data_IF_039796165943
#
_entry.id   IF_039796165943
#
_cell.length_a   1.000
_cell.length_b   1.000
_cell.length_c   1.000
_cell.angle_alpha   90.00
_cell.angle_beta   90.00
_cell.angle_gamma   90.00
#
_symmetry.space_group_name_H-M   'P 1'
#
loop_
_entity.id
_entity.type
_entity.pdbx_description
1 polymer ?
#
# COMPACT_ATOMS: atom_id res chain seq x y z
N UNK A 1 -13.20 -4.42 -2.35
CA UNK A 1 -12.75 -2.79 -3.45
C UNK A 1 -13.03 -1.86 -1.84
N UNK A 2 -12.10 -1.01 -1.98
CA UNK A 2 -11.73 0.11 -0.91
C UNK A 2 -10.99 1.02 -1.54
N UNK A 3 -11.42 2.13 -1.57
CA UNK A 3 -10.56 3.58 -1.78
C UNK A 3 -11.51 4.69 -0.90
N UNK A 4 -9.64 5.23 -0.84
CA UNK A 4 -9.75 6.47 -0.16
C UNK A 4 -9.39 7.81 -0.46
N UNK A 5 -10.12 8.68 -0.91
CA UNK A 5 -10.02 9.49 -1.56
C UNK A 5 -9.56 10.74 -0.58
N UNK A 6 -10.30 10.84 0.65
CA UNK A 6 -9.88 11.90 1.59
C UNK A 6 -11.19 13.21 1.87
N UNK A 7 -11.47 13.46 0.04
CA UNK A 7 -12.07 14.65 -0.18
C UNK A 7 -13.67 14.89 0.87
N UNK A 8 -14.15 14.06 1.32
CA UNK A 8 -15.00 14.60 2.21
C UNK A 8 -14.52 14.56 3.64
N UNK A 9 -13.65 14.27 3.95
CA UNK A 9 -12.85 13.81 5.22
C UNK A 9 -12.56 14.66 5.85
N UNK A 10 -13.15 14.78 7.40
CA UNK A 10 -12.66 16.32 8.20
C UNK A 10 -11.72 15.57 9.33
N UNK A 11 -10.71 16.16 10.07
CA UNK A 11 -10.08 15.65 11.32
C UNK A 11 -9.61 14.38 11.38
N UNK A 12 -9.75 13.64 12.18
CA UNK A 12 -9.27 11.74 11.98
C UNK A 12 -9.93 10.54 11.46
N UNK A 13 -11.27 11.11 11.39
CA UNK A 13 -12.04 9.90 11.35
C UNK A 13 -11.97 9.98 9.56
N UNK A 14 -11.45 8.61 8.77
CA UNK A 14 -11.46 8.64 7.27
C UNK A 14 -12.42 7.78 6.65
N UNK A 15 -12.97 7.85 5.63
CA UNK A 15 -14.11 6.65 5.02
C UNK A 15 -13.21 6.10 3.88
N UNK A 16 -13.43 5.10 4.04
CA UNK A 16 -13.56 3.83 2.41
C UNK A 16 -15.01 4.10 1.62
N UNK A 17 -14.69 5.47 0.90
CA UNK A 17 -16.09 5.59 0.02
C UNK A 17 -17.11 4.87 -0.84
N UNK A 18 -15.90 3.22 -0.91
CA UNK A 18 -16.83 2.04 -1.58
C UNK A 18 -16.93 1.19 -0.48
N UNK A 19 -16.11 0.48 0.31
CA UNK A 19 -16.68 -0.56 1.44
C UNK A 19 -17.51 -0.01 2.21
N UNK A 20 -17.78 1.16 2.73
CA UNK A 20 -18.53 2.11 3.51
C UNK A 20 -17.69 1.74 5.09
N UNK A 21 -16.28 1.56 4.94
CA UNK A 21 -15.53 1.23 6.25
C UNK A 21 -14.36 2.77 6.62
N UNK A 22 -14.56 2.30 8.31
CA UNK A 22 -14.17 3.68 9.20
C UNK A 22 -12.68 3.51 8.92
N UNK A 23 -12.05 4.51 8.93
CA UNK A 23 -10.40 4.01 9.54
C UNK A 23 -10.09 5.24 10.23
N UNK A 24 -8.98 5.53 11.48
CA UNK A 24 -8.58 6.85 12.13
C UNK A 24 -7.33 7.19 11.71
N UNK A 25 -7.06 8.36 11.83
CA UNK A 25 -5.87 8.81 11.67
C UNK A 25 -4.70 8.55 12.80
N UNK A 26 -3.98 8.37 12.98
CA UNK A 26 -2.99 8.70 14.21
C UNK A 26 -1.45 9.17 13.68
N UNK A 27 -1.33 10.11 15.10
CA UNK A 27 -0.12 10.90 14.72
C UNK A 27 -0.19 12.00 14.16
N UNK A 28 0.53 13.17 13.41
CA UNK A 28 0.55 14.35 13.46
C UNK A 28 0.38 14.12 11.68
N UNK A 29 -0.92 15.06 11.52
CA UNK A 29 -0.84 14.89 9.66
C UNK A 29 -1.99 16.11 9.65
N UNK A 30 -2.07 16.85 8.05
CA UNK A 30 -2.23 17.64 7.71
C UNK A 30 -3.22 17.20 6.61
N UNK A 31 -4.26 17.70 6.02
CA UNK A 31 -5.24 17.31 4.76
C UNK A 31 -4.50 18.83 3.68
N UNK A 32 -4.08 18.47 2.68
CA UNK A 32 -3.21 19.23 1.81
C UNK A 32 -3.78 19.35 0.44
N UNK A 33 -3.98 20.30 -0.53
CA UNK A 33 -4.09 19.86 -1.92
C UNK A 33 -3.51 18.69 -2.55
N UNK A 34 -4.28 17.42 -3.15
CA UNK A 34 -3.76 16.44 -3.41
C UNK A 34 -3.56 16.42 -5.04
N UNK A 35 -2.94 15.29 -6.04
CA UNK A 35 -2.98 14.84 -7.28
C UNK A 35 -4.43 15.28 -7.91
N UNK A 36 -5.45 14.77 -7.11
CA UNK A 36 -7.38 15.38 -6.90
C UNK A 36 -7.59 15.57 -6.01
N UNK A 37 -8.68 16.46 -5.66
CA UNK A 37 -8.85 17.09 -4.67
C UNK A 37 -8.35 17.26 -3.51
N UNK A 38 -8.14 16.60 -2.07
CA UNK A 38 -7.52 16.53 -0.74
C UNK A 38 -6.48 15.10 -0.94
N UNK A 39 -5.52 15.44 -0.05
CA UNK A 39 -4.44 14.41 0.47
C UNK A 39 -4.31 14.45 1.98
N UNK A 40 -4.06 13.36 2.41
CA UNK A 40 -3.16 13.44 3.72
C UNK A 40 -1.67 13.68 3.89
N UNK A 41 -1.24 14.86 4.13
CA UNK A 41 0.17 14.55 4.42
C UNK A 41 0.35 13.93 5.85
N UNK A 42 1.43 13.49 5.84
CA UNK A 42 1.91 12.19 6.85
C UNK A 42 3.32 12.98 7.34
N UNK A 43 3.72 12.98 9.09
CA UNK A 43 4.98 13.63 9.45
C UNK A 43 6.02 12.82 8.70
N UNK A 44 6.27 11.33 8.49
CA UNK A 44 7.03 11.05 8.05
C UNK A 44 7.65 10.06 9.29
N UNK A 45 7.19 9.85 10.00
CA UNK A 45 7.60 9.28 11.32
C UNK A 45 6.34 8.44 12.44
N UNK A 46 5.59 8.72 12.90
CA UNK A 46 4.40 8.29 13.61
C UNK A 46 2.85 8.51 13.31
N UNK A 47 2.69 9.18 12.11
CA UNK A 47 1.45 9.07 11.62
C UNK A 47 1.17 7.73 10.22
N UNK A 48 0.03 7.56 10.59
CA UNK A 48 -0.65 6.02 9.87
C UNK A 48 -2.01 6.25 10.33
N UNK A 49 -2.84 5.69 8.88
CA UNK A 49 -4.08 5.59 8.90
C UNK A 49 -4.00 3.92 9.09
N UNK A 50 -4.69 3.98 10.54
CA UNK A 50 -5.31 2.30 11.07
C UNK A 50 -6.75 2.04 10.40
N UNK A 51 -7.16 0.86 9.82
CA UNK A 51 -9.04 0.42 10.09
C UNK A 51 -8.33 -0.84 11.26
N UNK A 52 -9.94 -0.98 11.71
CA UNK A 52 -10.09 -2.79 12.22
C UNK A 52 -9.79 -3.27 11.11
N UNK A 53 -9.51 -4.39 11.85
CA UNK A 53 -9.35 -5.73 10.69
C UNK A 53 -11.16 -6.23 10.77
N UNK A 54 -11.42 -6.79 9.82
CA UNK A 54 -12.44 -7.16 9.29
C UNK A 54 -12.34 -8.32 8.61
N UNK A 55 -12.41 -9.36 9.19
CA UNK A 55 -12.61 -10.68 8.64
C UNK A 55 -13.58 -11.25 7.65
N UNK A 56 -14.44 -10.21 7.56
CA UNK A 56 -15.43 -10.50 6.31
C UNK A 56 -14.38 -10.14 5.11
N UNK A 57 -13.57 -9.35 5.03
CA UNK A 57 -12.52 -8.94 3.95
C UNK A 57 -11.80 -9.78 3.30
N UNK A 58 -12.50 -10.27 1.89
CA UNK A 58 -12.27 -11.62 1.45
C UNK A 58 -11.47 -11.54 0.23
N UNK A 59 -10.17 -11.36 0.18
CA UNK A 59 -9.10 -10.89 -0.74
C UNK A 59 -9.01 -12.35 -1.06
N UNK A 60 -9.27 -13.13 -1.79
CA UNK A 60 -9.30 -14.22 -2.99
C UNK A 60 -8.83 -13.82 -4.02
N UNK A 61 -8.26 -15.17 -4.64
CA UNK A 61 -7.53 -14.70 -5.77
C UNK A 61 -6.54 -13.92 -6.16
N UNK A 62 -6.86 -13.21 -7.65
CA UNK A 62 -5.80 -12.26 -7.63
C UNK A 62 -6.36 -10.75 -7.23
N UNK A 63 -5.40 -10.01 -7.08
CA UNK A 63 -6.02 -8.73 -6.37
C UNK A 63 -4.90 -7.54 -7.19
N UNK A 64 -5.03 -6.36 -7.05
CA UNK A 64 -4.60 -4.78 -6.65
C UNK A 64 -4.64 -4.15 -5.93
N UNK A 65 -3.64 -3.64 -5.51
CA UNK A 65 -3.34 -2.43 -4.50
C UNK A 65 -2.47 -1.41 -5.74
N UNK A 66 -3.08 -0.08 -5.08
CA UNK A 66 -2.73 1.01 -5.11
C UNK A 66 -2.51 2.16 -4.68
N UNK A 67 -1.85 3.54 -4.83
CA UNK A 67 -1.91 4.93 -4.37
C UNK A 67 -1.28 5.52 -4.99
N UNK A 68 -1.90 6.89 -4.91
CA UNK A 68 -0.68 8.30 -5.28
C UNK A 68 -0.01 8.34 -4.20
N UNK A 69 1.46 8.77 -4.13
CA UNK A 69 1.83 9.45 -2.92
C UNK A 69 2.97 10.07 -3.43
N UNK A 70 3.21 11.12 -2.58
CA UNK A 70 4.31 12.25 -3.21
C UNK A 70 5.44 12.46 -1.60
N UNK A 71 6.28 12.29 -2.14
CA UNK A 71 7.62 12.07 -0.90
C UNK A 71 8.35 13.35 -1.15
N UNK A 72 8.58 13.57 0.44
CA UNK A 72 9.17 15.03 0.65
C UNK A 72 10.94 15.04 0.62
N UNK A 73 11.24 13.37 1.59
CA UNK A 73 12.09 12.65 1.33
C UNK A 73 12.15 11.22 1.18
N UNK A 74 13.63 10.88 0.91
CA UNK A 74 13.42 9.00 0.89
C UNK A 74 13.17 8.33 2.68
N UNK A 75 12.36 7.54 2.84
CA UNK A 75 12.73 6.75 4.42
C UNK A 75 13.97 6.48 4.91
N UNK A 76 13.97 6.04 6.16
CA UNK A 76 15.32 5.69 6.21
C UNK A 76 16.05 4.33 6.67
N UNK A 77 14.28 3.71 6.71
CA UNK A 77 14.29 2.47 5.39
C UNK A 77 12.89 2.02 4.93
N UNK A 78 12.75 0.59 4.84
CA UNK A 78 11.69 0.51 4.52
C UNK A 78 10.54 1.09 5.23
N UNK A 79 9.76 2.15 4.05
CA UNK A 79 8.53 2.58 4.78
C UNK A 79 7.10 1.94 4.06
N UNK A 80 6.20 1.77 4.66
CA UNK A 80 4.33 0.99 4.28
C UNK A 80 4.15 2.35 3.57
N UNK A 81 3.68 1.81 2.35
CA UNK A 81 2.15 2.61 1.64
C UNK A 81 1.64 1.93 2.32
N UNK A 82 1.20 0.43 2.25
CA UNK A 82 0.03 -0.18 2.73
C UNK A 82 0.73 -1.53 3.19
N UNK A 83 0.46 -1.66 4.56
CA UNK A 83 0.79 -2.55 5.38
C UNK A 83 -0.62 -3.80 5.79
N UNK A 84 -0.38 -4.53 5.62
CA UNK A 84 -1.59 -5.48 5.94
C UNK A 84 -0.50 -7.02 6.58
N UNK A 85 0.53 -6.60 6.77
CA UNK A 85 1.40 -8.19 7.51
C UNK A 85 0.65 -8.03 8.77
N UNK A 86 0.72 -9.57 8.90
CA UNK A 86 0.45 -10.19 10.43
C UNK A 86 1.64 -11.40 10.63
N UNK A 87 1.83 -11.76 12.23
CA UNK A 87 2.68 -12.25 12.71
C UNK A 87 2.82 -13.87 11.68
N UNK A 88 3.56 -14.76 11.51
CA UNK A 88 3.38 -15.81 10.89
C UNK A 88 3.23 -16.42 9.73
N UNK A 89 4.25 -15.01 8.92
CA UNK A 89 4.03 -14.53 7.32
C UNK A 89 2.55 -14.87 6.57
N UNK A 90 1.54 -13.79 6.99
CA UNK A 90 0.25 -13.78 6.84
C UNK A 90 0.90 -11.98 6.08
N UNK A 91 -0.15 -11.97 4.67
CA UNK A 91 -1.02 -10.52 4.23
C UNK A 91 0.39 -10.15 3.81
N UNK A 92 0.46 -9.02 3.21
CA UNK A 92 1.17 -8.49 2.66
C UNK A 92 1.85 -6.90 3.04
N UNK A 93 2.77 -6.61 2.21
CA UNK A 93 3.28 -5.04 2.52
C UNK A 93 3.26 -4.49 0.77
N UNK A 94 3.35 -2.91 0.46
CA UNK A 94 3.48 -2.48 0.28
C UNK A 94 4.46 -1.46 0.06
N UNK A 95 5.27 -0.64 -0.22
CA UNK A 95 6.26 0.24 0.40
C UNK A 95 7.33 0.48 -0.73
N UNK A 96 7.85 1.36 0.21
CA UNK A 96 9.60 2.57 -0.52
C UNK A 96 10.73 1.67 0.36
N UNK A 97 11.58 1.82 -0.10
CA UNK A 97 13.01 1.69 0.74
C UNK A 97 13.94 3.08 0.49
N UNK A 98 14.60 3.15 1.12
CA UNK A 98 15.68 4.41 1.63
C UNK A 98 15.88 4.71 0.32
N UNK A 99 15.94 4.07 -0.56
CA UNK A 99 16.67 5.12 -2.26
C UNK A 99 15.48 5.37 -3.05
N UNK A 100 14.16 5.10 -2.52
CA UNK A 100 13.55 5.20 -3.15
C UNK A 100 12.42 4.45 -4.14
N UNK A 101 12.88 3.08 -4.32
CA UNK A 101 12.41 2.01 -4.63
C UNK A 101 11.19 1.76 -4.11
N UNK A 102 10.30 1.17 -4.98
CA UNK A 102 9.12 1.06 -4.64
C UNK A 102 9.37 -0.86 -4.89
N UNK A 103 8.57 -1.85 -3.12
CA UNK A 103 9.12 -3.31 -3.32
C UNK A 103 7.36 -3.92 -3.15
N UNK A 104 7.10 -4.68 -2.97
CA UNK A 104 5.60 -5.63 -2.75
C UNK A 104 5.80 -7.18 -2.47
N UNK A 105 5.79 -7.14 -1.39
CA UNK A 105 6.05 -8.33 -0.01
C UNK A 105 4.60 -8.99 -0.19
N UNK A 106 4.48 -10.71 -0.48
CA UNK A 106 3.19 -11.03 -0.44
C UNK A 106 3.46 -12.68 0.17
N UNK A 107 2.57 -13.06 1.12
CA UNK A 107 2.63 -14.56 1.36
C UNK A 107 1.52 -15.26 0.64
N UNK A 108 2.12 -16.34 0.30
CA UNK A 108 1.03 -17.30 -0.79
C UNK A 108 2.00 -18.45 -0.68
N UNK A 109 1.25 -19.34 -1.06
CA UNK A 109 1.35 -21.03 -0.67
C UNK A 109 2.08 -21.56 0.27
N UNK A 110 2.95 -21.93 -0.07
CA UNK A 110 4.11 -22.52 1.16
C UNK A 110 5.25 -21.57 1.79
N UNK A 111 5.41 -20.26 1.24
CA UNK A 111 6.37 -19.29 1.21
C UNK A 111 6.40 -18.03 2.33
N UNK A 112 6.62 -17.60 3.07
CA UNK A 112 6.52 -16.62 4.04
C UNK A 112 6.64 -15.48 3.41
N UNK A 113 6.97 -15.33 2.36
CA UNK A 113 7.02 -13.83 1.38
C UNK A 113 7.82 -14.00 -0.02
N UNK A 114 6.73 -13.78 -1.24
CA UNK A 114 7.35 -13.64 -2.24
C UNK A 114 7.97 -11.96 -2.57
N UNK A 115 8.98 -11.56 -3.05
CA UNK A 115 9.19 -10.52 -3.58
C UNK A 115 9.67 -9.71 -4.59
N UNK A 116 8.89 -8.64 -5.03
CA UNK A 116 9.45 -7.54 -6.49
C UNK A 116 9.35 -6.40 -5.69
N UNK A 117 10.99 -6.26 -5.75
CA UNK A 117 11.18 -4.52 -5.72
C UNK A 117 12.31 -4.15 -7.50
N UNK A 118 11.84 -2.90 -7.47
CA UNK A 118 12.10 -2.14 -8.50
C UNK A 118 13.29 -1.32 -8.43
N UNK A 119 14.39 -1.38 -9.45
CA UNK A 119 15.24 -0.70 -9.71
C UNK A 119 15.42 0.67 -10.08
N UNK A 120 13.89 1.17 -10.16
CA UNK A 120 13.19 2.98 -10.51
C UNK A 120 13.19 3.43 -9.51
N UNK A 121 13.88 4.43 -9.06
CA UNK A 121 13.93 5.61 -7.88
C UNK A 121 12.79 6.64 -8.66
N UNK A 122 11.45 6.61 -7.43
CA UNK A 122 10.71 7.86 -7.75
C UNK A 122 11.20 9.00 -7.01
N UNK A 123 10.88 9.91 -8.06
CA UNK A 123 10.69 11.35 -7.67
C UNK A 123 10.70 12.17 -6.50
N UNK A 124 11.38 12.50 -5.33
CA UNK A 124 10.83 13.72 -4.54
C UNK A 124 10.34 14.90 -4.82
N UNK A 125 9.09 15.43 -3.81
CA UNK A 125 8.13 16.15 -4.27
C UNK A 125 7.11 16.07 -5.67
N UNK A 126 7.05 15.00 -5.94
CA UNK A 126 5.99 15.02 -7.02
C UNK A 126 5.09 13.50 -7.04
N UNK A 127 3.67 13.99 -7.47
CA UNK A 127 2.96 12.86 -7.50
C UNK A 127 3.55 11.68 -8.17
N UNK A 128 3.31 10.61 -7.88
CA UNK A 128 3.77 9.43 -8.33
C UNK A 128 2.21 8.08 -8.09
N UNK A 129 2.33 7.66 -8.90
CA UNK A 129 1.18 6.61 -9.21
C UNK A 129 2.01 5.21 -8.58
N UNK A 130 1.71 4.26 -7.60
CA UNK A 130 2.03 3.40 -7.66
C UNK A 130 0.98 2.10 -7.42
N UNK A 131 1.34 0.67 -8.07
CA UNK A 131 0.36 0.03 -7.87
C UNK A 131 1.18 -1.11 -8.03
N UNK A 132 0.83 -2.43 -7.02
CA UNK A 132 1.23 -3.89 -7.22
C UNK A 132 -0.12 -4.64 -7.48
N UNK A 133 0.52 -6.28 -8.18
CA UNK A 133 -0.62 -6.98 -8.46
C UNK A 133 -0.16 -8.10 -7.70
N UNK A 134 -1.25 -9.07 -7.47
CA UNK A 134 -1.00 -10.49 -6.54
C UNK A 134 -1.93 -11.30 -7.82
N UNK A 135 -1.18 -12.41 -8.63
CA UNK A 135 -2.16 -13.13 -9.81
C UNK A 135 -1.39 -14.66 -8.76
N UNK A 136 -2.39 -15.66 -7.99
CA UNK A 136 -2.30 -16.71 -8.14
C UNK A 136 -1.69 -17.71 -9.06
N UNK A 137 -0.41 -18.55 -8.15
CA UNK A 137 -0.11 -19.59 -9.51
C UNK A 137 0.74 -18.70 -10.93
N UNK A 138 0.97 -17.35 -10.95
CA UNK A 138 1.85 -16.62 -11.63
C UNK A 138 2.65 -16.22 -10.96
N UNK A 139 2.42 -14.70 -10.98
CA UNK A 139 3.06 -13.60 -10.58
C UNK A 139 2.80 -12.79 -9.50
N UNK A 140 3.90 -11.84 -9.28
CA UNK A 140 3.58 -10.61 -8.20
C UNK A 140 3.97 -9.27 -9.38
N UNK A 141 3.41 -8.32 -9.11
CA UNK A 141 4.49 -7.06 -10.34
C UNK A 141 4.21 -5.86 -9.90
N UNK A 142 5.05 -4.89 -9.94
CA UNK A 142 4.99 -3.87 -9.50
C UNK A 142 5.15 -2.25 -10.40
N UNK A 143 4.31 -1.23 -10.49
CA UNK A 143 3.73 -0.40 -11.29
C UNK A 143 4.12 1.37 -10.71
N UNK A 144 4.82 2.01 -11.84
CA UNK A 144 5.06 3.03 -11.50
C UNK A 144 4.86 3.91 -12.56
N UNK A 145 3.63 4.75 -12.33
CA UNK A 145 3.06 5.57 -13.12
C UNK A 145 2.33 4.93 -14.40
N UNK A 146 1.78 3.70 -14.24
CA UNK A 146 1.17 2.47 -15.01
C UNK A 146 2.49 2.24 -16.03
N UNK A 147 3.72 1.82 -15.56
CA UNK A 147 4.52 1.41 -16.17
C UNK A 147 5.13 -0.05 -15.12
N UNK A 148 5.15 -1.12 -15.82
CA UNK A 148 5.62 -2.48 -14.62
C UNK A 148 6.96 -2.12 -14.85
N UNK A 149 7.74 -2.27 -13.17
CA UNK A 149 9.42 -1.67 -12.61
C UNK A 149 9.78 -3.29 -12.05
N UNK A 150 8.78 -4.32 -12.14
CA UNK A 150 9.52 -5.34 -11.29
C UNK A 150 8.41 -6.31 -11.28
N UNK A 151 8.56 -7.60 -11.37
CA UNK A 151 7.53 -8.93 -11.07
C UNK A 151 9.01 -10.05 -10.30
N UNK A 152 8.17 -10.69 -9.96
CA UNK A 152 8.36 -11.98 -9.38
C UNK A 152 7.47 -13.57 -9.62
N UNK A 153 7.86 -14.53 -9.83
CA UNK A 153 7.06 -15.62 -10.05
C UNK A 153 6.69 -15.57 -8.57
N UNK A 154 5.09 -16.37 -8.66
CA UNK A 154 4.85 -17.08 -7.32
C UNK A 154 3.61 -17.86 -7.32
N UNK A 155 3.76 -18.71 -6.14
CA UNK A 155 2.90 -20.25 -6.18
C UNK A 155 1.62 -20.36 -5.10
N UNK A 156 0.84 -20.71 -4.97
CA UNK A 156 -0.45 -20.90 -4.08
C UNK A 156 -0.65 -19.14 -4.19
N UNK A 157 -1.71 -19.84 -3.00
CA UNK A 157 -3.20 -18.45 -3.28
C UNK A 157 -2.35 -17.84 -1.75
N UNK A 158 -2.91 -16.58 -1.73
CA UNK A 158 -2.68 -15.42 -0.91
C UNK A 158 -2.98 -16.28 0.54
N UNK A 159 -2.47 -15.86 1.16
CA UNK A 159 -2.19 -15.34 2.56
C UNK A 159 -2.68 -14.68 3.33
N UNK A 160 -3.80 -14.94 3.69
CA UNK A 160 -4.66 -13.90 4.81
C UNK A 160 -4.75 -14.26 5.88
N UNK A 161 -5.51 -13.36 6.86
CA UNK A 161 -6.25 -13.29 8.21
C UNK A 161 -7.27 -14.32 8.26
N UNK A 162 -7.54 -15.18 9.08
CA UNK A 162 -8.62 -16.07 9.28
C UNK A 162 -9.67 -15.78 10.60
#
# INVERSE_FOLDING_TARGET
>A
MEWWSFDKDTGRDVFDEVGQKKGSINGNFEYVPGLIGKAIKLDGFRTYITRKIDLSDNLEGAFTVESWVALASYPWSWAPVIDCTYPEGIGFFFGIDQVGYVGFKVAAGDSWYYEATSMVKIPLNQWTHLAATFEPDNKIEVFINGNKVAEENVKGNYIRLT
#
